data_IF_078384029018
#
_entry.id   IF_078384029018
#
_cell.length_a   1.000
_cell.length_b   1.000
_cell.length_c   1.000
_cell.angle_alpha   90.00
_cell.angle_beta   90.00
_cell.angle_gamma   90.00
#
_symmetry.space_group_name_H-M   'P 1'
#
loop_
_entity.id
_entity.type
_entity.pdbx_description
1 polymer ?
#
# COMPACT_ATOMS: atom_id res chain seq x y z
N UNK A 1 -21.22 38.98 -42.84
CA UNK A 1 -20.34 37.87 -43.38
C UNK A 1 -19.31 37.96 -41.56
N UNK A 2 -18.99 37.58 -40.89
CA UNK A 2 -17.77 37.38 -39.86
C UNK A 2 -16.43 37.52 -40.80
N UNK A 3 -15.27 38.23 -40.60
CA UNK A 3 -13.86 38.16 -40.46
C UNK A 3 -13.09 38.62 -39.53
N UNK A 4 -13.33 37.40 -37.90
CA UNK A 4 -12.17 37.76 -37.36
C UNK A 4 -11.11 37.09 -37.82
N UNK A 5 -9.97 37.84 -37.50
CA UNK A 5 -8.69 37.13 -37.63
C UNK A 5 -7.76 38.63 -37.32
N UNK A 6 -6.72 38.56 -36.20
CA UNK A 6 -5.86 37.83 -35.40
C UNK A 6 -4.95 38.45 -34.74
N UNK A 7 -5.06 38.64 -33.13
CA UNK A 7 -3.77 39.42 -32.74
C UNK A 7 -2.93 38.57 -32.46
N UNK A 8 -1.43 38.59 -32.88
CA UNK A 8 -0.38 38.08 -32.67
C UNK A 8 -0.11 38.43 -31.67
N UNK A 9 0.37 37.24 -30.16
CA UNK A 9 0.76 37.79 -29.29
C UNK A 9 1.93 36.72 -29.50
N UNK A 10 3.28 37.67 -29.56
CA UNK A 10 4.22 36.85 -29.64
C UNK A 10 4.70 36.32 -28.26
N UNK A 11 5.27 34.84 -28.36
CA UNK A 11 5.52 34.29 -27.37
C UNK A 11 7.17 34.77 -26.56
N UNK A 12 6.72 35.46 -25.40
CA UNK A 12 8.44 36.29 -24.84
C UNK A 12 9.69 34.59 -25.26
N UNK A 13 10.15 34.52 -25.27
CA UNK A 13 11.18 33.26 -25.14
C UNK A 13 12.07 33.84 -24.02
N UNK A 14 11.39 33.09 -22.87
CA UNK A 14 12.11 33.26 -21.42
C UNK A 14 13.47 32.13 -21.78
N UNK A 15 14.68 33.31 -21.17
CA UNK A 15 16.10 33.08 -21.17
C UNK A 15 16.18 32.23 -19.30
N UNK A 16 16.82 30.84 -19.68
CA UNK A 16 17.37 30.29 -18.77
C UNK A 16 17.71 31.18 -17.64
N UNK A 17 17.05 31.11 -16.50
CA UNK A 17 18.00 31.84 -15.29
C UNK A 17 18.60 30.48 -14.46
N UNK A 18 20.11 30.81 -14.67
CA UNK A 18 21.02 30.14 -14.49
C UNK A 18 20.87 29.38 -12.63
N UNK A 19 21.05 28.58 -12.36
CA UNK A 19 20.78 28.39 -10.34
C UNK A 19 19.79 27.80 -9.80
N UNK A 20 18.57 27.59 -10.63
CA UNK A 20 18.10 26.43 -9.83
C UNK A 20 17.99 25.06 -10.13
N UNK A 21 18.81 24.40 -9.42
CA UNK A 21 18.49 22.68 -9.51
C UNK A 21 17.11 22.43 -9.62
N UNK A 22 16.91 21.36 -10.81
CA UNK A 22 15.31 20.71 -10.47
C UNK A 22 15.18 19.99 -9.47
N UNK A 23 14.02 19.66 -8.23
CA UNK A 23 14.14 18.95 -7.52
C UNK A 23 14.41 17.06 -7.93
N UNK A 24 15.57 16.49 -8.16
CA UNK A 24 15.77 15.12 -8.74
C UNK A 24 14.50 14.66 -8.57
N UNK A 25 13.85 14.24 -9.71
CA UNK A 25 12.56 13.63 -9.39
C UNK A 25 13.83 11.94 -9.58
N UNK A 26 13.55 11.26 -8.69
CA UNK A 26 14.19 9.99 -8.38
C UNK A 26 13.53 9.41 -9.88
N UNK A 27 14.00 9.32 -10.99
CA UNK A 27 13.17 8.31 -11.85
C UNK A 27 13.51 7.05 -11.38
N UNK A 28 12.12 6.73 -10.82
CA UNK A 28 12.53 5.50 -10.36
C UNK A 28 12.60 4.51 -11.20
N UNK A 29 13.94 4.07 -11.59
CA UNK A 29 14.13 3.02 -12.31
C UNK A 29 13.74 1.24 -12.22
N UNK A 30 12.69 0.86 -11.82
CA UNK A 30 11.54 0.41 -11.40
C UNK A 30 10.77 0.18 -10.67
N UNK A 31 10.70 -0.96 -9.49
CA UNK A 31 9.14 -0.67 -8.27
C UNK A 31 10.54 -0.20 -7.11
N UNK A 32 9.54 0.28 -6.56
CA UNK A 32 10.01 0.80 -4.95
C UNK A 32 8.77 0.48 -3.92
N UNK A 33 9.09 -0.14 -3.16
CA UNK A 33 7.58 -0.16 -1.79
C UNK A 33 7.91 1.04 -1.18
N UNK A 34 7.55 2.17 -0.95
CA UNK A 34 7.71 2.95 -0.66
C UNK A 34 7.41 2.93 1.44
N UNK A 35 6.25 2.42 1.44
CA UNK A 35 5.96 1.99 3.01
C UNK A 35 4.79 0.99 3.24
N UNK A 36 5.07 0.76 4.19
CA UNK A 36 3.66 -0.70 4.92
C UNK A 36 2.78 -0.42 6.08
N UNK A 37 1.78 0.00 6.09
CA UNK A 37 1.05 1.25 7.08
C UNK A 37 -0.04 -0.36 7.64
N UNK A 38 -0.32 -0.49 8.87
CA UNK A 38 -1.56 -0.40 9.39
C UNK A 38 -2.44 0.42 9.59
N UNK A 39 -4.04 0.39 9.10
CA UNK A 39 -5.57 0.72 9.38
C UNK A 39 -6.02 0.44 9.94
N UNK A 40 -6.61 0.50 11.41
CA UNK A 40 -7.55 -0.13 12.24
C UNK A 40 -8.82 0.31 12.06
N UNK A 41 -10.33 -0.64 12.03
CA UNK A 41 -11.49 0.42 12.12
C UNK A 41 -11.46 1.47 13.07
N UNK A 42 -10.65 1.33 14.07
CA UNK A 42 -10.77 2.23 15.32
C UNK A 42 -9.97 3.39 15.15
N UNK A 43 -9.27 3.47 13.70
CA UNK A 43 -8.61 4.83 13.04
C UNK A 43 -7.43 4.74 13.87
N UNK A 44 -6.62 3.27 14.27
CA UNK A 44 -5.27 3.33 14.62
C UNK A 44 -4.01 2.83 13.78
N UNK A 45 -3.24 3.30 14.33
CA UNK A 45 -1.97 2.77 12.51
C UNK A 45 -0.83 2.34 13.04
N UNK A 46 -0.68 2.40 14.62
CA UNK A 46 0.01 1.38 15.51
C UNK A 46 -0.28 -0.02 16.15
N UNK A 47 -1.24 -0.44 16.04
CA UNK A 47 -1.86 -1.48 16.50
C UNK A 47 -3.26 -1.36 16.22
N UNK A 48 -3.86 -2.83 16.74
CA UNK A 48 -4.88 -3.41 16.23
C UNK A 48 -6.04 -3.81 17.42
N UNK A 49 -6.79 -4.24 18.09
CA UNK A 49 -7.56 -4.64 19.07
C UNK A 49 -7.92 -6.27 18.41
N UNK A 50 -7.61 -7.11 19.26
CA UNK A 50 -8.15 -8.61 19.39
C UNK A 50 -9.90 -8.86 19.09
N UNK A 51 -9.69 -8.90 17.59
CA UNK A 51 -11.91 -9.06 17.20
C UNK A 51 -11.83 -7.92 16.30
N UNK A 52 -11.00 -6.78 16.18
CA UNK A 52 -11.10 -5.74 15.32
C UNK A 52 -10.74 -6.01 13.82
N UNK A 53 -11.78 -5.15 12.79
CA UNK A 53 -11.18 -5.15 11.46
C UNK A 53 -9.80 -4.29 11.12
N UNK A 54 -8.95 -4.91 10.00
CA UNK A 54 -7.80 -3.34 9.83
C UNK A 54 -7.85 -3.47 8.73
N UNK A 55 -6.70 -2.97 7.97
CA UNK A 55 -6.44 -2.88 6.67
C UNK A 55 -5.15 -2.30 6.60
N UNK A 56 -3.86 -3.77 6.06
CA UNK A 56 -2.63 -3.81 6.28
C UNK A 56 -2.74 -2.98 4.79
N UNK A 57 -1.65 -1.74 4.70
CA UNK A 57 -1.79 -0.85 3.45
C UNK A 57 0.03 -1.11 2.89
N UNK A 58 -0.07 -1.25 1.55
CA UNK A 58 1.34 -1.43 0.78
C UNK A 58 1.38 -0.36 -0.14
N UNK A 59 2.12 0.25 -0.07
CA UNK A 59 2.16 2.08 -0.84
C UNK A 59 3.55 1.57 -1.50
N UNK A 60 3.91 1.67 -3.23
CA UNK A 60 4.81 1.23 -3.99
C UNK A 60 4.30 2.03 -4.95
N UNK A 61 5.57 2.74 -5.75
CA UNK A 61 5.50 3.30 -7.07
C UNK A 61 6.52 2.28 -8.13
N UNK A 62 5.75 2.40 -9.34
CA UNK A 62 6.21 1.39 -10.39
C UNK A 62 6.67 2.41 -11.50
N UNK A 63 7.76 2.40 -12.13
CA UNK A 63 8.01 2.97 -13.25
C UNK A 63 7.02 2.78 -14.31
N UNK A 64 6.77 3.77 -15.10
CA UNK A 64 5.88 3.74 -16.27
C UNK A 64 5.88 2.51 -17.46
N UNK A 65 7.72 1.92 -17.28
CA UNK A 65 7.76 0.89 -18.33
C UNK A 65 7.34 -0.43 -17.57
N UNK A 66 6.81 -0.77 -15.93
CA UNK A 66 6.93 -2.00 -15.51
C UNK A 66 5.37 -2.15 -15.29
N UNK A 67 5.17 -3.49 -15.59
CA UNK A 67 4.16 -3.77 -14.91
C UNK A 67 3.99 -4.71 -13.56
N UNK A 68 3.08 -4.67 -13.09
CA UNK A 68 2.94 -5.32 -11.87
C UNK A 68 2.47 -6.74 -12.03
N UNK A 69 3.62 -7.49 -11.50
CA UNK A 69 3.19 -9.14 -11.88
C UNK A 69 2.75 -9.52 -10.56
N UNK A 70 3.17 -9.43 -9.22
CA UNK A 70 2.29 -9.91 -8.12
C UNK A 70 2.79 -9.42 -6.47
N UNK A 71 1.88 -8.97 -5.94
CA UNK A 71 2.00 -8.68 -4.07
C UNK A 71 2.04 -9.56 -3.56
N UNK A 72 3.38 -10.56 -2.91
CA UNK A 72 3.16 -11.06 -2.14
C UNK A 72 3.18 -10.38 -0.57
N UNK A 73 2.92 -10.77 0.32
CA UNK A 73 2.58 -10.74 2.30
C UNK A 73 3.42 -12.47 2.88
N UNK A 74 4.64 -11.83 3.83
CA UNK A 74 5.10 -12.69 4.81
C UNK A 74 4.46 -12.40 6.04
N UNK A 75 4.90 -13.03 6.99
CA UNK A 75 5.09 -12.26 8.45
C UNK A 75 5.94 -13.71 9.24
N UNK A 76 6.63 -12.93 9.95
CA UNK A 76 7.72 -13.99 10.08
C UNK A 76 8.69 -14.62 9.49
N UNK A 77 8.49 -14.37 7.56
CA UNK A 77 9.91 -15.41 7.13
C UNK A 77 8.41 -15.91 6.13
N UNK A 78 7.54 -16.26 6.72
CA UNK A 78 6.64 -17.48 6.31
C UNK A 78 5.38 -16.79 5.00
N UNK A 79 5.41 -17.01 3.77
CA UNK A 79 4.16 -16.33 2.90
C UNK A 79 2.44 -16.75 3.45
N UNK A 80 2.02 -15.43 3.52
CA UNK A 80 0.40 -15.63 4.30
C UNK A 80 -0.48 -14.93 3.30
N UNK A 81 -0.12 -14.51 2.13
CA UNK A 81 -1.16 -13.70 1.12
C UNK A 81 -0.48 -13.82 -0.33
N UNK A 82 -0.81 -14.11 -1.64
CA UNK A 82 -0.39 -13.93 -2.69
C UNK A 82 -2.02 -13.02 -3.35
N UNK A 83 -1.38 -11.88 -4.14
CA UNK A 83 -2.21 -11.07 -4.95
C UNK A 83 -1.55 -11.34 -5.95
N UNK A 84 -2.17 -11.72 -7.32
CA UNK A 84 -1.49 -11.73 -8.94
C UNK A 84 -2.67 -11.15 -9.93
N UNK A 85 -2.04 -10.60 -10.82
CA UNK A 85 -3.01 -9.60 -11.95
C UNK A 85 -4.11 -11.06 -12.68
N UNK A 86 -5.00 -10.37 -12.54
CA UNK A 86 -6.08 -11.35 -13.04
C UNK A 86 -6.67 -12.70 -12.43
N UNK A 87 -5.85 -12.76 -11.37
CA UNK A 87 -6.39 -13.87 -10.29
C UNK A 87 -7.19 -13.45 -9.04
N UNK A 88 -8.21 -14.32 -8.79
CA UNK A 88 -8.42 -13.84 -7.30
C UNK A 88 -7.55 -14.16 -6.55
N UNK A 89 -7.00 -13.61 -5.21
CA UNK A 89 -6.18 -13.59 -4.26
C UNK A 89 -5.91 -14.98 -2.98
N UNK A 90 -5.00 -15.42 -2.86
CA UNK A 90 -4.62 -16.71 -2.17
C UNK A 90 -4.15 -16.01 -0.77
N UNK A 91 -5.23 -16.61 0.18
CA UNK A 91 -4.76 -16.67 1.70
C UNK A 91 -4.17 -17.93 2.27
N UNK A 92 -3.04 -18.00 3.00
CA UNK A 92 -2.19 -18.99 3.49
C UNK A 92 -2.55 -18.89 4.93
N UNK A 93 -2.18 -20.16 5.51
CA UNK A 93 -2.19 -19.96 7.44
C UNK A 93 -2.74 -19.54 7.75
N UNK A 94 -2.53 -18.28 8.94
CA UNK A 94 -2.73 -17.15 9.36
C UNK A 94 -3.76 -16.43 8.93
N UNK A 95 -4.00 -16.05 7.48
CA UNK A 95 -5.14 -15.37 7.38
C UNK A 95 -5.98 -16.13 6.21
N UNK A 96 -6.19 -17.10 6.37
CA UNK A 96 -7.09 -18.42 5.82
C UNK A 96 -8.46 -18.08 6.91
N UNK A 97 -9.39 -17.83 6.21
CA UNK A 97 -10.62 -17.10 6.44
C UNK A 97 -10.84 -15.86 7.57
N UNK A 98 -9.68 -15.00 7.75
CA UNK A 98 -9.60 -13.73 7.93
C UNK A 98 -9.58 -13.10 7.70
N UNK A 99 -9.48 -12.91 6.23
CA UNK A 99 -9.19 -11.82 5.23
C UNK A 99 -9.91 -11.23 4.36
N UNK A 100 -10.75 -10.48 3.61
CA UNK A 100 -11.27 -10.66 2.35
C UNK A 100 -10.36 -10.90 0.94
N UNK A 101 -11.17 -11.90 0.75
CA UNK A 101 -10.38 -12.49 -0.88
C UNK A 101 -11.69 -12.00 -1.81
N UNK A 102 -12.59 -10.97 -1.45
CA UNK A 102 -12.59 -10.07 -2.67
C UNK A 102 -12.31 -9.24 -3.33
N UNK A 103 -11.88 -8.08 -2.24
CA UNK A 103 -10.97 -7.16 -2.79
C UNK A 103 -9.74 -8.33 -3.41
N UNK A 104 -9.90 -7.16 -4.66
CA UNK A 104 -8.46 -7.62 -5.71
C UNK A 104 -7.65 -6.16 -6.03
N UNK A 105 -7.85 -5.57 -4.97
CA UNK A 105 -6.79 -4.43 -4.58
C UNK A 105 -5.29 -5.15 -4.71
N UNK A 106 -3.80 -4.84 -5.40
CA UNK A 106 -3.11 -5.53 -4.76
C UNK A 106 -2.51 -4.21 -3.86
N UNK A 107 -3.04 -3.45 -3.38
CA UNK A 107 -2.19 -2.55 -2.46
C UNK A 107 -2.45 -2.68 -0.83
N UNK A 108 -4.11 -3.48 -0.60
CA UNK A 108 -3.75 -3.92 0.33
C UNK A 108 -4.85 -4.90 1.02
N UNK A 109 -4.25 -5.31 1.85
CA UNK A 109 -5.16 -6.70 2.81
C UNK A 109 -6.35 -6.19 3.49
N UNK A 110 -7.41 -6.51 3.74
CA UNK A 110 -8.59 -6.56 4.89
C UNK A 110 -8.88 -7.85 5.42
N UNK A 111 -8.33 -7.31 6.69
CA UNK A 111 -8.41 -8.15 7.90
C UNK A 111 -10.06 -7.92 8.14
N UNK A 112 -10.78 -9.54 8.29
CA UNK A 112 -11.83 -9.07 9.45
C UNK A 112 -12.39 -9.43 10.31
N UNK A 113 -11.37 -9.89 11.18
CA UNK A 113 -11.04 -9.71 12.70
C UNK A 113 -9.76 -10.43 13.25
N UNK A 114 -8.80 -9.11 13.59
CA UNK A 114 -7.81 -9.07 14.06
C UNK A 114 -7.44 -10.44 15.35
N UNK A 115 -6.44 -11.53 15.02
CA UNK A 115 -6.35 -12.49 16.57
C UNK A 115 -4.55 -12.27 16.77
N UNK A 116 -4.43 -12.38 18.41
CA UNK A 116 -3.21 -12.47 18.71
C UNK A 116 -1.93 -12.80 17.98
N UNK A 117 -2.17 -13.79 17.47
CA UNK A 117 -1.41 -14.26 16.73
C UNK A 117 -0.65 -13.79 15.27
N UNK A 118 -1.77 -12.91 15.10
CA UNK A 118 -1.51 -11.90 13.78
C UNK A 118 -0.43 -11.25 14.56
N UNK A 119 0.26 -10.91 15.38
CA UNK A 119 1.10 -10.07 16.14
C UNK A 119 2.90 -10.77 15.20
N UNK A 120 3.19 -9.98 14.74
CA UNK A 120 4.16 -10.04 14.54
C UNK A 120 5.13 -8.82 12.98
N UNK A 121 6.14 -9.67 12.46
CA UNK A 121 6.89 -8.42 11.20
C UNK A 121 6.13 -8.97 9.96
N UNK A 122 5.84 -8.35 9.67
CA UNK A 122 5.13 -7.96 7.75
C UNK A 122 5.59 -7.62 7.01
N UNK A 123 6.20 -8.14 5.85
CA UNK A 123 7.25 -7.98 4.32
C UNK A 123 5.87 -7.98 3.51
N UNK A 124 5.91 -6.78 2.97
CA UNK A 124 5.27 -6.65 1.25
C UNK A 124 6.52 -6.61 0.95
N UNK A 125 6.05 -7.21 -0.36
CA UNK A 125 6.96 -7.75 -1.11
C UNK A 125 6.34 -7.84 -2.78
N UNK A 126 6.46 -6.91 -3.77
CA UNK A 126 5.89 -6.35 -4.67
C UNK A 126 6.96 -6.98 -5.91
N UNK A 127 6.80 -7.68 -6.89
CA UNK A 127 7.41 -8.32 -7.89
C UNK A 127 6.73 -7.63 -9.31
N UNK A 128 7.33 -6.90 -10.53
CA UNK A 128 7.17 -6.50 -11.88
C UNK A 128 7.60 -7.94 -13.22
N UNK A 129 7.37 -7.41 -14.10
CA UNK A 129 8.63 -8.33 -14.84
C UNK A 129 10.11 -7.93 -14.63
N UNK A 130 10.62 -6.74 -14.38
CA UNK A 130 12.09 -6.29 -14.44
C UNK A 130 12.57 -5.97 -12.73
N UNK A 131 12.00 -6.06 -12.30
CA UNK A 131 12.14 -5.99 -10.84
C UNK A 131 11.49 -6.30 -9.47
N UNK A 132 12.09 -5.82 -8.82
CA UNK A 132 11.50 -6.27 -7.45
C UNK A 132 11.83 -5.27 -5.84
N UNK A 133 10.79 -5.03 -5.02
CA UNK A 133 11.27 -4.19 -3.96
C UNK A 133 10.42 -4.72 -3.38
N UNK A 134 10.69 -4.13 -1.52
CA UNK A 134 10.08 -4.91 -0.06
C UNK A 134 10.29 -3.68 0.73
N UNK A 135 9.15 -3.66 1.52
CA UNK A 135 9.33 -2.84 2.72
C UNK A 135 8.96 -3.63 4.30
N UNK A 136 8.95 -3.76 5.48
CA UNK A 136 8.47 -4.14 6.55
C UNK A 136 7.72 -3.43 7.67
N UNK A 137 7.10 -4.22 8.09
CA UNK A 137 5.72 -3.28 9.35
C UNK A 137 5.52 -4.12 10.36
N UNK A 138 6.10 -4.05 11.80
CA UNK A 138 5.09 -4.76 12.81
C UNK A 138 3.99 -4.44 12.98
N UNK A 139 3.75 -5.43 13.43
CA UNK A 139 1.67 -5.45 13.81
C UNK A 139 2.06 -5.83 14.95
N UNK A 140 1.61 -4.79 15.94
CA UNK A 140 0.95 -4.76 17.24
C UNK A 140 -0.09 -5.38 17.45
N UNK A 141 -0.73 -6.36 18.47
CA UNK A 141 -1.93 -6.85 18.49
C UNK A 141 -2.18 -6.63 19.86
N UNK A 142 -3.29 -6.10 20.25
CA UNK A 142 -3.67 -5.51 22.03
C UNK A 142 -4.94 -6.38 22.36
N UNK A 143 -4.79 -6.69 23.48
CA UNK A 143 -6.26 -7.43 24.31
C UNK A 143 -6.61 -6.44 25.08
N UNK A 144 -7.75 -5.31 24.45
CA UNK A 144 -8.39 -4.63 25.28
C UNK A 144 -9.02 -5.24 26.52
N UNK A 145 -8.79 -4.80 27.81
CA UNK A 145 -9.97 -5.27 28.99
C UNK A 145 -10.90 -4.50 28.97
N UNK A 146 -12.23 -4.54 28.11
CA UNK A 146 -13.39 -4.66 28.52
C UNK A 146 -13.87 -4.47 30.27
N UNK A 147 -13.31 -3.92 31.13
CA UNK A 147 -14.32 -4.05 31.83
C UNK A 147 -15.93 -3.29 31.70
N UNK A 148 -16.40 -4.44 31.64
CA UNK A 148 -18.08 -4.23 31.97
C UNK A 148 -17.88 -3.58 33.48
N UNK A 149 -18.47 -2.42 33.38
CA UNK A 149 -18.38 -1.92 34.92
C UNK A 149 -20.29 -1.60 34.40
N UNK A 150 -21.19 -2.24 35.11
CA UNK A 150 -22.29 -2.33 35.24
C UNK A 150 -22.75 -1.90 36.56
N UNK A 151 -22.90 -0.41 36.70
CA UNK A 151 -22.94 -0.25 38.11
C UNK A 151 -24.52 -0.75 37.61
N UNK A 152 -24.84 -1.51 39.31
CA UNK A 152 -25.80 -1.70 40.17
C UNK A 152 -26.59 -0.94 40.54
#
# INVERSE_FOLDING_TARGET
>A
MQARRSSAKTAQLMTPQVGQTPPLFLSVLGVVVTEVRLLSDSNKTQYVLQGEGATLLCFFVLSPSEELRRVLWFKDGAEVYVWRRGRRPLARNLFDKRVDLNNRSPSFISILSAHMSMQGNYTCKVETDSATSQNDFFLTVIVGKFSSFTPL
#
